data_IF_420326209575
#
_entry.id   IF_420326209575
#
_cell.length_a   1.000
_cell.length_b   1.000
_cell.length_c   1.000
_cell.angle_alpha   90.00
_cell.angle_beta   90.00
_cell.angle_gamma   90.00
#
_symmetry.space_group_name_H-M   'P 1'
#
loop_
_entity.id
_entity.type
_entity.pdbx_description
1 polymer ?
#
# COMPACT_ATOMS: atom_id res chain seq x y z
N UNK A 1 -24.02 -34.58 -11.63
CA UNK A 1 -22.47 -35.17 -11.70
C UNK A 1 -22.55 -35.66 -12.74
N UNK A 2 -21.52 -35.31 -13.69
CA UNK A 2 -21.66 -36.01 -15.64
C UNK A 2 -20.48 -36.33 -15.46
N UNK A 3 -19.50 -37.21 -16.42
CA UNK A 3 -18.41 -37.32 -17.06
C UNK A 3 -18.44 -38.38 -18.63
N UNK A 4 -17.46 -38.10 -19.17
CA UNK A 4 -16.85 -39.19 -20.18
C UNK A 4 -15.77 -39.66 -20.11
N UNK A 5 -16.18 -40.87 -20.52
CA UNK A 5 -15.03 -41.92 -20.67
C UNK A 5 -15.12 -42.74 -21.29
N UNK A 6 -13.34 -43.38 -22.28
CA UNK A 6 -13.27 -44.28 -22.84
C UNK A 6 -13.37 -46.00 -22.11
N UNK A 7 -14.07 -46.87 -22.86
CA UNK A 7 -13.79 -48.04 -22.47
C UNK A 7 -13.96 -48.83 -23.61
N UNK A 8 -13.23 -50.26 -24.01
CA UNK A 8 -13.42 -51.01 -24.95
C UNK A 8 -13.18 -50.19 -26.11
N UNK A 9 -12.10 -48.97 -26.24
CA UNK A 9 -12.14 -48.11 -27.59
C UNK A 9 -13.23 -47.32 -28.06
N UNK A 10 -14.48 -47.47 -27.13
CA UNK A 10 -15.58 -46.72 -27.30
C UNK A 10 -15.78 -45.66 -26.38
N UNK A 11 -16.64 -44.43 -26.71
CA UNK A 11 -17.04 -43.62 -25.98
C UNK A 11 -17.93 -43.70 -25.56
N UNK A 12 -17.94 -43.13 -24.10
CA UNK A 12 -19.55 -43.62 -23.29
C UNK A 12 -19.81 -42.30 -22.39
N UNK A 13 -20.86 -41.72 -21.76
CA UNK A 13 -21.00 -40.71 -20.79
C UNK A 13 -21.84 -41.10 -19.84
N UNK A 14 -21.06 -41.20 -18.71
CA UNK A 14 -21.74 -41.40 -17.19
C UNK A 14 -22.49 -40.23 -16.69
N UNK A 15 -23.22 -40.47 -15.54
CA UNK A 15 -23.95 -39.51 -14.65
C UNK A 15 -24.26 -40.55 -13.61
N UNK A 16 -24.22 -39.90 -12.16
CA UNK A 16 -24.48 -40.14 -11.02
C UNK A 16 -25.82 -38.84 -10.54
N UNK A 17 -27.15 -39.87 -10.32
CA UNK A 17 -28.54 -39.58 -10.32
C UNK A 17 -29.14 -39.92 -8.91
N UNK A 18 -29.71 -39.04 -8.08
CA UNK A 18 -30.61 -39.44 -6.79
C UNK A 18 -31.54 -39.98 -7.24
N UNK A 19 -32.14 -41.18 -7.28
CA UNK A 19 -33.62 -41.88 -7.41
C UNK A 19 -34.02 -42.30 -6.19
N UNK A 20 -35.74 -42.04 -5.33
CA UNK A 20 -35.96 -42.52 -4.48
C UNK A 20 -34.79 -42.94 -3.66
N UNK A 21 -33.86 -41.53 -2.93
CA UNK A 21 -33.02 -41.56 -1.85
C UNK A 21 -31.56 -42.40 -2.47
N UNK A 22 -31.93 -43.20 -3.14
CA UNK A 22 -30.70 -43.99 -3.23
C UNK A 22 -30.10 -43.69 -5.10
N UNK A 23 -28.40 -43.74 -4.71
CA UNK A 23 -28.03 -43.32 -5.64
C UNK A 23 -27.88 -43.83 -7.10
N UNK A 24 -28.83 -43.81 -8.43
CA UNK A 24 -28.52 -44.77 -9.60
C UNK A 24 -27.44 -43.87 -10.47
N UNK A 25 -26.06 -44.90 -11.23
CA UNK A 25 -25.51 -44.64 -11.77
C UNK A 25 -26.15 -45.03 -13.55
N UNK A 26 -25.99 -43.66 -14.20
CA UNK A 26 -26.16 -44.31 -15.76
C UNK A 26 -24.97 -44.03 -16.73
N UNK A 27 -25.59 -44.61 -17.48
CA UNK A 27 -24.14 -44.91 -18.53
C UNK A 27 -24.52 -45.32 -19.69
N UNK A 28 -24.12 -44.63 -21.08
CA UNK A 28 -24.81 -43.92 -22.29
C UNK A 28 -23.69 -44.43 -22.91
N UNK A 29 -23.95 -44.67 -24.35
CA UNK A 29 -23.08 -45.63 -25.14
C UNK A 29 -23.06 -45.17 -26.07
N UNK A 30 -22.44 -44.63 -27.16
CA UNK A 30 -22.46 -43.82 -28.20
C UNK A 30 -23.67 -44.46 -29.28
N UNK A 31 -24.22 -45.06 -29.02
CA UNK A 31 -25.84 -46.07 -29.89
C UNK A 31 -27.03 -45.38 -28.90
N UNK A 32 -26.77 -44.76 -27.98
CA UNK A 32 -27.88 -44.01 -27.18
C UNK A 32 -28.46 -45.07 -26.20
N UNK A 33 -28.00 -46.21 -25.98
CA UNK A 33 -28.56 -47.18 -25.16
C UNK A 33 -27.72 -46.89 -23.73
N UNK A 34 -28.86 -46.80 -22.94
CA UNK A 34 -28.24 -46.61 -21.81
C UNK A 34 -28.62 -47.61 -20.15
N UNK A 35 -27.60 -47.33 -19.70
CA UNK A 35 -27.59 -48.65 -18.29
C UNK A 35 -27.86 -48.03 -17.19
N UNK A 36 -28.74 -48.46 -16.56
CA UNK A 36 -28.87 -47.92 -15.09
C UNK A 36 -28.68 -48.60 -14.40
N UNK A 37 -28.09 -48.29 -13.10
CA UNK A 37 -27.90 -49.99 -12.10
C UNK A 37 -27.82 -48.69 -10.85
N UNK A 38 -28.50 -49.29 -9.87
CA UNK A 38 -28.95 -48.30 -8.59
C UNK A 38 -27.87 -49.12 -7.39
N UNK A 39 -27.53 -48.40 -6.83
CA UNK A 39 -26.63 -48.88 -5.68
C UNK A 39 -26.98 -49.63 -4.75
N UNK A 40 -26.32 -50.98 -4.43
CA UNK A 40 -26.51 -52.26 -3.87
C UNK A 40 -27.23 -53.35 -5.14
N UNK A 41 -27.64 -52.75 -6.02
CA UNK A 41 -28.11 -54.12 -6.89
C UNK A 41 -27.06 -54.84 -8.12
N UNK A 42 -27.42 -55.57 -7.94
CA UNK A 42 -26.96 -56.57 -9.20
C UNK A 42 -27.43 -57.08 -10.29
N UNK A 43 -28.46 -56.09 -10.54
CA UNK A 43 -29.26 -56.28 -11.96
C UNK A 43 -29.50 -54.64 -12.02
N UNK A 44 -29.17 -54.67 -13.34
CA UNK A 44 -28.92 -53.19 -14.25
C UNK A 44 -30.16 -53.36 -14.99
N UNK A 45 -30.97 -51.87 -15.43
CA UNK A 45 -31.58 -51.95 -17.05
C UNK A 45 -31.42 -51.39 -17.78
N UNK A 46 -30.74 -52.18 -19.22
CA UNK A 46 -30.19 -51.43 -20.30
C UNK A 46 -31.59 -51.37 -20.89
N UNK A 47 -31.76 -49.87 -21.83
CA UNK A 47 -32.58 -49.87 -22.51
C UNK A 47 -32.40 -48.34 -23.75
N UNK A 48 -33.06 -48.03 -24.43
CA UNK A 48 -33.22 -46.52 -24.57
C UNK A 48 -33.81 -45.78 -23.62
N UNK A 49 -35.21 -45.97 -23.78
CA UNK A 49 -36.35 -45.86 -22.69
C UNK A 49 -36.37 -47.47 -21.49
N UNK A 50 -37.21 -46.40 -20.61
CA UNK A 50 -37.33 -47.18 -18.30
C UNK A 50 -37.92 -48.62 -19.31
N UNK A 51 -38.86 -48.54 -19.88
CA UNK A 51 -39.83 -49.46 -20.44
C UNK A 51 -39.60 -50.39 -21.01
N UNK A 52 -38.46 -50.30 -22.29
CA UNK A 52 -37.98 -51.15 -22.69
C UNK A 52 -37.11 -51.81 -22.35
N UNK A 53 -36.89 -51.25 -21.61
CA UNK A 53 -35.30 -51.75 -20.71
C UNK A 53 -35.35 -53.30 -20.47
N UNK A 54 -34.06 -53.72 -21.11
CA UNK A 54 -33.88 -55.43 -20.37
C UNK A 54 -33.65 -55.29 -19.03
N UNK A 55 -33.47 -56.37 -18.08
CA UNK A 55 -32.92 -56.50 -17.09
C UNK A 55 -31.42 -57.16 -17.23
N UNK A 56 -30.53 -57.02 -16.79
CA UNK A 56 -28.89 -57.42 -17.02
C UNK A 56 -28.55 -58.11 -16.08
N UNK A 57 -28.04 -58.52 -15.77
CA UNK A 57 -26.67 -58.83 -14.62
C UNK A 57 -25.59 -58.23 -15.16
N UNK A 58 -25.47 -57.28 -13.66
CA UNK A 58 -23.90 -56.08 -13.81
C UNK A 58 -22.85 -57.24 -13.15
N UNK A 59 -23.41 -58.26 -12.41
CA UNK A 59 -22.17 -58.90 -11.50
C UNK A 59 -21.02 -59.67 -12.83
N UNK A 60 -21.48 -59.63 -14.23
CA UNK A 60 -20.95 -60.01 -15.11
C UNK A 60 -19.77 -59.12 -15.57
N UNK A 61 -18.52 -59.71 -15.87
CA UNK A 61 -17.09 -59.10 -15.93
C UNK A 61 -17.03 -57.91 -16.54
N UNK A 62 -18.18 -57.96 -17.98
CA UNK A 62 -17.84 -57.09 -18.91
C UNK A 62 -18.73 -55.52 -18.34
N UNK A 63 -19.68 -55.57 -17.75
CA UNK A 63 -20.69 -54.47 -17.21
C UNK A 63 -19.92 -53.93 -15.82
N UNK A 64 -19.20 -55.05 -14.79
CA UNK A 64 -19.15 -54.88 -13.81
C UNK A 64 -17.68 -53.80 -14.39
N UNK A 65 -16.82 -54.04 -15.07
CA UNK A 65 -15.42 -53.29 -15.63
C UNK A 65 -15.90 -51.90 -16.04
N UNK A 66 -17.20 -52.01 -17.19
CA UNK A 66 -17.72 -50.95 -17.22
C UNK A 66 -18.31 -49.60 -16.94
N UNK A 67 -18.65 -49.99 -15.43
CA UNK A 67 -19.69 -49.76 -13.94
C UNK A 67 -18.41 -49.18 -13.41
N UNK A 68 -17.24 -50.07 -13.10
CA UNK A 68 -15.60 -49.48 -12.03
C UNK A 68 -15.21 -48.53 -13.49
N UNK A 69 -15.16 -48.29 -14.65
CA UNK A 69 -14.69 -47.03 -15.54
C UNK A 69 -15.37 -46.01 -15.28
N UNK A 70 -16.85 -45.99 -15.55
CA UNK A 70 -17.51 -44.77 -15.20
C UNK A 70 -17.27 -44.48 -13.54
N UNK A 71 -17.21 -45.21 -12.37
CA UNK A 71 -16.96 -44.61 -11.24
C UNK A 71 -15.88 -44.03 -11.23
N UNK A 72 -14.74 -44.06 -11.84
CA UNK A 72 -13.32 -43.88 -11.57
C UNK A 72 -13.42 -42.20 -12.49
N UNK A 73 -14.12 -42.33 -13.67
CA UNK A 73 -14.33 -41.19 -14.35
C UNK A 73 -15.18 -40.27 -13.62
N UNK A 74 -16.10 -40.21 -13.02
CA UNK A 74 -17.09 -39.43 -12.39
C UNK A 74 -16.32 -39.09 -11.06
N UNK A 75 -15.34 -39.90 -10.17
CA UNK A 75 -14.33 -39.75 -9.11
C UNK A 75 -13.35 -38.46 -9.94
N UNK A 76 -12.88 -38.70 -10.75
CA UNK A 76 -11.49 -38.08 -12.09
C UNK A 76 -12.19 -36.29 -12.06
N UNK A 77 -13.63 -36.58 -12.54
CA UNK A 77 -14.18 -34.81 -12.88
C UNK A 77 -14.68 -34.35 -11.28
N UNK A 78 -15.06 -35.21 -10.31
CA UNK A 78 -15.28 -34.61 -9.18
C UNK A 78 -14.15 -33.92 -8.16
N UNK A 79 -12.72 -34.91 -8.46
CA UNK A 79 -11.61 -33.61 -8.18
C UNK A 79 -10.87 -33.11 -9.09
N UNK A 80 -11.14 -32.75 -10.25
CA UNK A 80 -10.75 -31.78 -11.38
C UNK A 80 -11.63 -31.03 -10.92
N UNK A 81 -13.23 -30.79 -10.82
CA UNK A 81 -13.91 -29.64 -10.06
C UNK A 81 -13.34 -29.00 -9.03
N UNK A 82 -12.99 -30.14 -7.64
CA UNK A 82 -12.10 -29.16 -6.49
C UNK A 82 -10.74 -28.57 -6.66
N UNK A 83 -10.18 -29.28 -7.78
CA UNK A 83 -9.17 -28.66 -8.23
C UNK A 83 -9.15 -27.25 -8.66
N UNK A 84 -10.21 -26.80 -10.04
CA UNK A 84 -10.48 -25.53 -10.14
C UNK A 84 -11.05 -24.54 -9.22
N UNK A 85 -11.88 -24.95 -8.01
CA UNK A 85 -12.17 -24.38 -7.31
C UNK A 85 -11.36 -24.05 -6.74
N UNK A 86 -10.46 -25.15 -6.12
CA UNK A 86 -8.85 -24.45 -5.17
C UNK A 86 -8.32 -23.37 -5.72
N UNK A 87 -7.74 -23.49 -7.38
CA UNK A 87 -7.58 -22.63 -7.67
C UNK A 87 -7.52 -21.21 -8.18
N UNK A 88 -8.94 -21.17 -8.01
CA UNK A 88 -9.34 -19.81 -7.56
C UNK A 88 -9.12 -19.22 -6.69
N UNK A 89 -9.24 -19.92 -5.60
CA UNK A 89 -9.03 -19.35 -3.68
C UNK A 89 -7.86 -19.14 -4.26
N UNK A 90 -6.78 -19.93 -4.33
CA UNK A 90 -5.02 -19.41 -4.27
C UNK A 90 -5.03 -18.56 -4.87
N UNK A 91 -5.63 -18.02 -6.82
CA UNK A 91 -5.61 -16.71 -7.54
C UNK A 91 -5.79 -15.65 -6.65
N UNK A 92 -6.88 -15.79 -6.23
CA UNK A 92 -7.64 -14.57 -4.77
C UNK A 92 -6.61 -14.17 -3.65
N UNK A 93 -6.01 -15.04 -3.09
CA UNK A 93 -5.40 -14.82 -2.02
C UNK A 93 -3.44 -14.70 -2.36
N UNK A 94 -3.64 -15.18 -3.59
CA UNK A 94 -1.97 -14.42 -4.13
C UNK A 94 -2.24 -12.96 -4.85
N UNK A 95 -3.52 -12.39 -5.28
CA UNK A 95 -3.91 -10.99 -5.25
C UNK A 95 -4.01 -10.14 -3.77
N UNK A 96 -4.23 -10.59 -2.75
CA UNK A 96 -4.60 -10.06 -1.98
C UNK A 96 -2.79 -10.03 -1.08
N UNK A 97 -2.14 -11.42 -1.42
CA UNK A 97 -0.63 -11.40 -0.55
C UNK A 97 -0.39 -9.96 -1.84
N UNK A 98 -0.29 -9.88 -2.35
CA UNK A 98 0.77 -8.63 -3.59
C UNK A 98 -0.07 -7.59 -3.25
N UNK A 99 -1.11 -7.47 -2.83
CA UNK A 99 -2.01 -6.01 -2.25
C UNK A 99 -1.30 -5.96 -1.13
N UNK A 100 -1.14 -6.69 -0.17
CA UNK A 100 -0.45 -6.42 1.35
C UNK A 100 1.64 -6.09 0.96
N UNK A 101 1.83 -6.73 0.12
CA UNK A 101 2.89 -6.35 -0.32
C UNK A 101 2.94 -4.84 -1.05
N UNK A 102 2.41 -4.49 -1.28
CA UNK A 102 2.61 -3.22 -1.82
C UNK A 102 2.24 -2.17 -0.54
N UNK A 103 1.44 -2.43 0.41
CA UNK A 103 0.84 -1.94 1.57
C UNK A 103 2.66 -1.52 2.33
N UNK A 104 2.82 -2.84 2.63
CA UNK A 104 4.24 -3.00 3.27
C UNK A 104 5.39 -1.96 2.57
N UNK A 105 5.36 -2.30 1.42
CA UNK A 105 6.49 -1.81 0.81
C UNK A 105 6.35 0.30 0.72
N UNK A 106 4.96 0.47 0.83
CA UNK A 106 4.63 1.71 1.45
C UNK A 106 5.09 2.15 2.28
N UNK A 107 4.59 1.64 3.61
CA UNK A 107 4.77 1.75 5.13
C UNK A 107 6.55 1.68 5.31
N UNK A 108 7.06 0.51 4.75
CA UNK A 108 9.08 0.76 5.15
C UNK A 108 9.15 2.15 4.40
N UNK A 109 8.56 2.72 3.61
CA UNK A 109 9.15 4.05 2.91
C UNK A 109 8.94 5.03 3.38
N UNK A 110 7.50 5.12 4.41
CA UNK A 110 7.26 6.13 5.40
C UNK A 110 8.45 5.95 6.56
N UNK A 111 8.88 4.58 7.05
CA UNK A 111 9.60 4.51 8.15
C UNK A 111 10.44 5.00 8.33
N UNK A 112 11.31 4.99 7.03
CA UNK A 112 12.78 5.39 6.14
C UNK A 112 12.84 6.71 6.50
N UNK A 113 11.87 7.41 5.70
CA UNK A 113 11.33 9.15 5.97
C UNK A 113 11.72 9.61 7.16
N UNK A 114 10.62 8.96 8.33
CA UNK A 114 10.52 9.28 9.76
C UNK A 114 12.03 9.30 10.24
N UNK A 115 12.73 8.37 9.96
CA UNK A 115 13.98 7.84 10.53
C UNK A 115 15.16 9.13 10.28
N UNK A 116 15.35 9.41 8.45
CA UNK A 116 15.74 10.36 8.37
C UNK A 116 15.84 11.68 8.98
N UNK A 117 14.51 11.90 9.37
CA UNK A 117 13.42 13.13 9.68
C UNK A 117 13.98 12.96 11.19
N UNK A 118 14.54 12.26 11.92
CA UNK A 118 14.51 11.56 13.62
C UNK A 118 15.90 11.88 13.56
N UNK A 119 16.91 11.33 12.56
CA UNK A 119 18.62 11.57 12.66
C UNK A 119 19.49 13.06 12.39
N UNK A 120 17.90 13.79 11.22
CA UNK A 120 18.22 15.38 11.39
C UNK A 120 17.91 16.22 12.23
N UNK A 121 16.87 15.78 13.10
CA UNK A 121 16.61 16.70 14.84
C UNK A 121 17.63 16.19 15.93
N UNK A 122 17.95 15.10 16.02
CA UNK A 122 18.85 14.61 16.94
C UNK A 122 20.41 15.36 15.93
N UNK A 123 20.49 15.90 15.29
CA UNK A 123 21.94 16.55 14.77
C UNK A 123 21.62 17.96 15.18
N UNK A 124 20.66 18.26 14.69
CA UNK A 124 20.26 20.03 15.29
C UNK A 124 20.33 20.20 17.01
N UNK A 125 19.60 19.37 17.79
CA UNK A 125 19.52 19.00 19.30
C UNK A 125 21.34 19.16 19.43
N UNK A 126 22.21 18.42 18.82
CA UNK A 126 23.39 18.21 19.27
C UNK A 126 24.66 19.63 18.90
N UNK A 127 23.63 20.43 18.18
CA UNK A 127 24.34 21.69 17.47
C UNK A 127 24.04 22.80 18.25
N UNK A 128 23.00 22.79 19.12
CA UNK A 128 21.97 24.10 19.85
C UNK A 128 22.64 24.34 20.92
N UNK A 129 23.43 23.52 21.60
CA UNK A 129 24.29 23.79 22.61
C UNK A 129 25.94 24.53 22.52
N UNK A 130 26.09 24.69 21.04
CA UNK A 130 27.42 25.01 20.43
C UNK A 130 26.77 25.85 20.04
N UNK A 131 25.74 26.76 19.33
CA UNK A 131 25.21 28.01 18.89
C UNK A 131 24.96 28.67 20.26
N UNK A 132 24.77 28.25 21.24
CA UNK A 132 24.15 29.19 22.48
C UNK A 132 25.59 29.75 22.90
N UNK A 133 26.62 28.63 23.28
CA UNK A 133 27.52 29.14 23.52
C UNK A 133 28.37 30.12 23.00
N UNK A 134 27.88 29.98 21.68
CA UNK A 134 28.44 31.34 20.70
C UNK A 134 28.10 32.43 21.10
N UNK A 135 26.78 32.09 20.84
CA UNK A 135 25.84 33.86 21.03
C UNK A 135 26.12 34.00 22.46
N UNK A 136 26.32 33.74 23.32
CA UNK A 136 26.99 33.97 24.86
C UNK A 136 28.04 34.58 24.65
N UNK A 137 29.18 33.97 24.06
CA UNK A 137 30.55 34.81 23.85
C UNK A 137 30.25 35.96 23.39
N UNK A 138 29.58 36.05 21.78
CA UNK A 138 29.29 37.80 21.18
C UNK A 138 28.39 38.57 21.97
N UNK A 139 27.49 37.96 23.50
CA UNK A 139 27.05 39.07 23.94
C UNK A 139 27.97 39.75 25.11
N UNK A 140 29.08 38.48 25.50
CA UNK A 140 29.84 39.02 26.62
C UNK A 140 31.16 40.06 26.00
N UNK A 141 31.32 39.58 24.55
CA UNK A 141 31.93 41.12 23.34
C UNK A 141 31.58 42.00 23.21
N UNK A 142 30.27 42.56 23.10
CA UNK A 142 29.42 43.10 22.79
C UNK A 142 29.36 43.88 24.22
N UNK A 143 29.07 43.52 25.48
CA UNK A 143 28.83 43.88 26.58
C UNK A 143 30.70 44.43 26.99
N UNK A 144 31.53 44.57 26.70
CA UNK A 144 33.00 44.75 26.91
C UNK A 144 33.47 45.59 26.44
N UNK A 145 33.34 44.83 25.09
CA UNK A 145 33.21 46.89 24.28
C UNK A 145 32.47 47.69 24.54
N UNK A 146 31.29 47.67 24.67
CA UNK A 146 30.48 49.34 25.60
C UNK A 146 31.28 49.64 27.11
N UNK A 147 31.57 48.53 27.48
CA UNK A 147 31.82 49.21 28.78
C UNK A 147 33.15 50.00 28.68
N UNK A 148 34.13 49.29 27.84
CA UNK A 148 35.33 50.09 27.81
C UNK A 148 35.21 51.44 26.80
N UNK A 149 34.04 51.43 25.94
CA UNK A 149 33.92 52.38 24.97
C UNK A 149 33.36 53.12 26.07
N UNK A 150 32.71 53.39 26.98
CA UNK A 150 31.92 54.51 28.28
C UNK A 150 33.09 54.56 29.02
N UNK A 151 34.07 53.74 29.60
CA UNK A 151 35.33 54.06 30.34
C UNK A 151 35.98 54.97 29.34
N UNK A 152 36.05 54.94 28.15
CA UNK A 152 37.13 56.01 27.01
C UNK A 152 36.39 57.32 27.18
N UNK A 153 34.95 57.06 26.93
CA UNK A 153 33.79 58.32 27.20
C UNK A 153 33.97 59.79 28.69
N UNK A 154 34.08 58.33 29.77
CA UNK A 154 34.53 58.68 31.17
C UNK A 154 35.98 59.12 31.58
N UNK A 155 37.25 58.71 30.52
CA UNK A 155 38.22 59.30 31.14
C UNK A 155 38.75 60.29 30.07
N UNK A 156 37.90 60.73 29.10
CA UNK A 156 37.69 62.26 28.29
C UNK A 156 36.86 63.20 28.45
N UNK A 157 36.64 63.63 29.38
CA UNK A 157 35.92 65.02 29.81
C UNK A 157 36.23 66.07 29.53
N UNK A 158 37.18 66.07 28.85
CA UNK A 158 37.27 67.32 27.75
C UNK A 158 36.77 67.35 26.58
N UNK A 159 36.39 66.02 25.58
CA UNK A 159 35.60 66.16 24.49
C UNK A 159 34.16 66.00 24.74
N UNK A 160 33.60 65.74 26.43
CA UNK A 160 32.41 65.89 26.41
C UNK A 160 32.13 67.04 26.79
N UNK A 161 32.66 68.21 27.55
CA UNK A 161 32.70 69.11 27.52
C UNK A 161 32.60 70.62 26.24
N UNK A 162 33.35 69.66 25.51
CA UNK A 162 33.59 70.33 23.97
C UNK A 162 32.06 70.05 23.34
N UNK A 163 31.78 68.73 23.20
CA UNK A 163 30.38 68.35 22.46
C UNK A 163 29.31 69.34 23.04
N UNK A 164 29.41 69.20 24.58
CA UNK A 164 28.01 69.89 25.21
C UNK A 164 27.65 71.40 24.99
N UNK A 165 29.07 72.05 24.56
CA UNK A 165 29.57 73.26 24.50
C UNK A 165 29.27 73.55 23.15
N UNK A 166 28.94 72.47 22.01
CA UNK A 166 29.10 72.44 21.02
C UNK A 166 27.27 72.42 20.18
N UNK A 167 26.48 71.43 21.20
CA UNK A 167 25.07 71.29 21.33
C UNK A 167 24.74 72.74 21.97
N UNK A 168 25.07 72.90 22.66
CA UNK A 168 24.14 74.64 23.40
C UNK A 168 24.34 75.89 22.41
N UNK A 169 25.71 75.34 21.53
CA UNK A 169 25.41 76.43 20.22
C UNK A 169 24.86 76.33 19.04
N UNK A 170 24.90 74.78 18.97
CA UNK A 170 23.73 74.21 18.04
C UNK A 170 22.29 75.13 18.19
N UNK A 171 21.70 74.76 19.92
CA UNK A 171 20.63 75.22 20.36
C UNK A 171 20.49 76.72 19.86
N UNK A 172 21.22 77.13 20.57
CA UNK A 172 21.21 78.61 20.27
C UNK A 172 21.12 78.96 18.63
N UNK A 173 21.80 78.65 17.78
CA UNK A 173 21.77 78.87 16.39
C UNK A 173 20.69 78.38 16.18
N UNK A 174 19.94 76.99 16.37
CA UNK A 174 18.43 77.25 15.61
C UNK A 174 17.88 77.73 16.23
N UNK A 175 17.75 78.53 17.51
CA UNK A 175 16.37 79.90 18.36
C UNK A 175 16.71 80.99 17.90
N UNK A 176 18.06 81.72 17.42
CA UNK A 176 18.69 82.45 16.59
C UNK A 176 17.52 82.31 14.83
N UNK A 177 17.86 81.03 14.39
CA UNK A 177 17.98 80.78 13.31
C UNK A 177 16.05 81.10 13.05
N UNK A 178 15.42 80.53 14.11
CA UNK A 178 13.66 80.24 14.13
C UNK A 178 13.31 81.56 14.31
N UNK A 179 14.21 82.69 15.00
CA UNK A 179 13.57 84.13 15.08
C UNK A 179 13.81 85.15 13.68
N UNK A 180 14.62 85.08 13.29
CA UNK A 180 14.48 85.29 12.01
C UNK A 180 14.30 84.63 11.03
N UNK A 181 13.70 83.36 10.83
CA UNK A 181 12.73 83.26 10.08
C UNK A 181 10.86 83.45 10.27
N UNK A 182 10.81 84.14 11.71
CA UNK A 182 9.52 84.30 12.24
C UNK A 182 9.88 85.67 11.62
N UNK A 183 10.65 86.85 11.82
CA UNK A 183 10.42 87.78 11.13
C UNK A 183 10.20 88.42 9.63
N UNK A 184 11.23 87.28 9.16
CA UNK A 184 10.61 87.00 7.27
C UNK A 184 9.89 86.51 6.75
N UNK A 185 9.02 85.70 7.48
CA UNK A 185 8.17 85.46 7.36
C UNK A 185 6.67 86.45 7.21
N UNK A 186 6.56 87.33 8.44
CA UNK A 186 5.80 87.67 8.26
C UNK A 186 6.13 89.09 7.61
N UNK A 187 6.98 89.66 6.75
CA UNK A 187 6.98 90.57 5.57
C UNK A 187 7.04 89.88 4.47
N UNK A 188 6.77 88.54 4.34
CA UNK A 188 6.63 87.97 2.74
C UNK A 188 5.14 87.61 2.98
N UNK A 189 3.92 87.29 4.16
CA UNK A 189 3.01 87.18 4.29
C UNK A 189 1.94 88.42 4.03
N UNK A 190 2.67 89.83 4.07
CA UNK A 190 1.87 91.12 3.36
C UNK A 190 2.53 91.47 1.77
N UNK A 191 3.06 90.37 1.21
CA UNK A 191 3.23 90.42 -0.20
C UNK A 191 2.47 89.53 -1.01
N UNK A 192 2.43 88.68 -0.52
CA UNK A 192 1.44 87.62 -1.47
C UNK A 192 -0.27 87.85 -1.04
N UNK A 193 -0.69 88.85 -0.79
CA UNK A 193 -2.07 89.41 -0.43
C UNK A 193 -2.79 90.35 -2.11
N UNK A 194 -1.93 90.35 -2.70
CA UNK A 194 -2.31 91.25 -4.35
C UNK A 194 -2.54 90.27 -5.40
N UNK A 195 -2.12 88.63 -5.45
CA UNK A 195 -1.84 88.54 -6.82
C UNK A 195 -2.94 86.78 -6.34
N UNK A 196 -3.76 86.99 -7.02
CA UNK A 196 -4.47 86.57 -7.61
C UNK A 196 -3.89 84.73 -8.73
N UNK A 197 -4.26 83.60 -9.04
CA UNK A 197 -5.98 83.24 -9.01
C UNK A 197 -5.81 81.61 -9.49
N UNK A 198 -6.85 81.08 -9.08
CA UNK A 198 -7.19 80.11 -10.52
C UNK A 198 -6.46 78.40 -10.07
N UNK A 199 -7.26 77.22 -9.70
CA UNK A 199 -6.81 75.75 -10.21
C UNK A 199 -6.47 75.16 -9.77
N UNK A 200 -7.01 74.86 -8.72
CA UNK A 200 -7.34 73.58 -8.23
C UNK A 200 -7.00 72.42 -9.14
N UNK A 201 -5.99 71.50 -9.49
CA UNK A 201 -6.92 69.90 -9.79
C UNK A 201 -6.13 68.75 -8.98
N UNK A 202 -6.98 67.95 -8.98
CA UNK A 202 -6.67 66.08 -8.38
C UNK A 202 -5.12 65.78 -8.38
N UNK A 203 -4.19 65.09 -7.39
CA UNK A 203 -3.54 64.18 -7.51
C UNK A 203 -3.98 63.41 -6.04
N UNK A 204 -4.56 61.94 -6.32
CA UNK A 204 -4.92 60.64 -5.67
C UNK A 204 -3.63 60.26 -4.44
N UNK A 205 -3.36 59.97 -3.19
CA UNK A 205 -2.79 59.45 -2.83
C UNK A 205 -3.77 58.24 -1.67
N UNK A 206 -2.73 57.72 -0.65
CA UNK A 206 -2.95 56.22 -1.52
C UNK A 206 -3.84 55.14 -0.76
N UNK A 207 -4.06 54.20 -0.70
CA UNK A 207 -4.10 53.29 0.75
C UNK A 207 -3.54 51.87 0.56
N UNK A 208 -2.54 51.88 1.12
CA UNK A 208 -1.93 50.69 1.59
C UNK A 208 -2.27 50.06 2.78
N UNK A 209 -3.48 49.27 2.92
CA UNK A 209 -3.93 48.40 4.04
C UNK A 209 -3.37 47.08 3.68
N UNK A 210 -2.55 46.95 5.13
CA UNK A 210 -2.32 45.49 5.88
C UNK A 210 -3.60 45.06 5.99
N UNK A 211 -3.48 43.24 5.00
CA UNK A 211 -4.30 42.12 5.88
C UNK A 211 -3.19 41.07 5.86
N UNK A 212 -2.87 40.16 6.95
CA UNK A 212 -2.65 38.74 7.07
C UNK A 212 -3.66 38.11 6.73
N UNK A 213 -3.37 36.62 6.09
CA UNK A 213 -4.37 35.66 5.88
C UNK A 213 -3.13 34.83 6.05
N UNK A 214 -3.03 33.44 5.96
CA UNK A 214 -3.91 32.70 7.15
C UNK A 214 -4.28 31.68 6.86
N UNK A 215 -3.62 30.38 6.85
CA UNK A 215 -3.70 29.23 7.04
C UNK A 215 -5.25 29.01 6.29
N UNK A 216 -4.44 27.84 5.22
CA UNK A 216 -4.90 27.01 4.29
C UNK A 216 -4.53 25.81 5.45
N UNK A 217 -5.58 25.29 5.84
CA UNK A 217 -5.86 23.44 6.29
C UNK A 217 -7.44 23.67 6.39
N UNK A 218 -7.39 22.54 5.62
CA UNK A 218 -8.58 21.12 5.82
C UNK A 218 -10.01 21.66 4.64
N UNK A 219 -10.70 20.76 4.07
CA UNK A 219 -12.04 20.67 3.92
C UNK A 219 -12.32 19.85 2.89
N UNK A 220 -12.68 18.68 3.02
CA UNK A 220 -13.63 17.74 2.52
C UNK A 220 -14.08 17.53 1.34
N UNK A 221 -13.45 16.33 0.99
CA UNK A 221 -14.67 15.33 0.36
C UNK A 221 -14.50 14.08 0.50
N UNK A 222 -15.58 13.27 1.21
CA UNK A 222 -16.49 12.28 1.23
C UNK A 222 -17.39 11.66 1.25
N UNK A 223 -17.59 11.31 -0.02
CA UNK A 223 -18.79 10.57 -0.23
C UNK A 223 -18.91 9.59 -1.41
N UNK A 224 -18.38 8.21 -0.59
CA UNK A 224 -18.94 7.06 -1.34
C UNK A 224 -19.71 5.92 -0.01
N UNK A 225 -21.05 5.85 0.27
CA UNK A 225 -21.96 4.49 1.17
C UNK A 225 -21.12 3.07 0.18
N UNK A 226 -20.76 2.27 0.61
CA UNK A 226 -20.85 1.10 0.21
C UNK A 226 -21.47 0.39 1.55
N UNK A 227 -22.88 -0.05 1.31
CA UNK A 227 -23.72 -0.98 2.08
C UNK A 227 -22.59 -2.37 1.90
N UNK A 228 -22.24 -3.23 2.87
CA UNK A 228 -21.97 -4.59 3.37
C UNK A 228 -22.62 -4.93 4.17
N UNK A 229 -23.77 -6.07 3.55
CA UNK A 229 -24.64 -6.58 3.76
C UNK A 229 -23.63 -7.74 4.78
N UNK A 230 -23.76 -7.76 6.02
CA UNK A 230 -23.13 -8.97 6.72
C UNK A 230 -24.11 -9.84 7.06
N UNK A 231 -23.88 -11.11 5.87
CA UNK A 231 -24.85 -12.43 6.47
C UNK A 231 -23.62 -13.03 7.89
N UNK A 232 -24.17 -13.24 8.70
CA UNK A 232 -23.74 -13.85 10.24
C UNK A 232 -23.24 -14.98 9.86
N UNK A 233 -21.85 -15.68 9.74
CA UNK A 233 -22.00 -17.08 9.90
C UNK A 233 -22.15 -17.56 11.28
N UNK A 234 -23.35 -18.33 11.42
CA UNK A 234 -23.89 -19.11 12.25
C UNK A 234 -22.46 -20.42 12.22
N UNK A 235 -21.23 -20.46 12.70
CA UNK A 235 -20.25 -21.20 12.85
C UNK A 235 -20.29 -21.87 14.69
N UNK A 236 -21.45 -22.84 14.66
CA UNK A 236 -21.13 -23.60 15.84
C UNK A 236 -20.19 -24.61 15.72
N UNK A 237 -19.18 -23.84 16.86
CA UNK A 237 -18.21 -24.84 17.45
C UNK A 237 -18.03 -26.54 17.92
N UNK A 238 -18.52 -27.32 17.09
CA UNK A 238 -19.17 -28.99 17.81
C UNK A 238 -17.53 -29.63 17.90
N UNK A 239 -16.75 -29.09 19.03
CA UNK A 239 -15.38 -29.85 19.60
C UNK A 239 -16.04 -31.31 19.08
N UNK A 240 -15.15 -32.44 18.64
CA UNK A 240 -15.14 -33.40 18.29
C UNK A 240 -14.24 -33.88 18.67
N UNK A 241 -14.53 -34.54 20.30
CA UNK A 241 -13.28 -35.40 21.35
C UNK A 241 -12.57 -36.22 20.50
N UNK A 242 -11.44 -36.61 20.01
CA UNK A 242 -10.89 -37.46 19.21
C UNK A 242 -10.35 -38.13 20.47
N UNK A 243 -11.08 -39.20 20.77
CA UNK A 243 -10.40 -40.58 21.36
C UNK A 243 -8.85 -41.23 21.01
N UNK A 244 -7.88 -40.71 21.46
CA UNK A 244 -6.94 -41.33 20.66
C UNK A 244 -6.55 -42.77 20.96
N UNK A 245 -7.15 -43.56 20.16
CA UNK A 245 -6.88 -44.75 20.27
C UNK A 245 -5.28 -45.71 20.50
N UNK A 246 -4.79 -45.75 21.48
CA UNK A 246 -3.42 -46.34 21.96
C UNK A 246 -3.31 -47.90 20.90
N UNK A 247 -2.99 -47.56 19.61
CA UNK A 247 -2.74 -48.99 18.81
C UNK A 247 -1.14 -49.04 19.60
N UNK A 248 -1.13 -50.65 20.10
CA UNK A 248 0.26 -51.38 20.47
C UNK A 248 1.00 -51.94 19.50
N UNK A 249 2.26 -51.29 19.58
CA UNK A 249 3.45 -52.36 18.84
C UNK A 249 3.14 -53.53 17.96
N UNK A 250 3.75 -53.48 16.79
CA UNK A 250 4.73 -54.29 16.34
C UNK A 250 5.35 -54.10 15.02
N UNK A 251 6.67 -54.26 15.59
CA UNK A 251 7.52 -54.11 14.20
C UNK A 251 8.97 -53.34 13.77
N UNK A 252 9.75 -53.02 14.52
CA UNK A 252 10.74 -52.11 13.99
C UNK A 252 11.41 -52.79 13.19
N UNK A 253 11.92 -52.53 11.90
CA UNK A 253 12.73 -52.92 10.70
C UNK A 253 13.55 -51.44 10.67
N UNK A 254 14.57 -51.55 11.59
CA UNK A 254 15.26 -50.07 11.02
C UNK A 254 16.34 -50.56 10.18
N UNK A 255 16.29 -49.90 9.11
CA UNK A 255 16.90 -49.63 7.74
C UNK A 255 17.97 -48.48 8.55
N UNK A 256 19.26 -48.95 8.60
CA UNK A 256 20.41 -47.86 8.83
C UNK A 256 20.64 -47.51 7.34
N UNK A 257 20.35 -46.43 6.73
CA UNK A 257 21.03 -45.73 5.85
C UNK A 257 22.03 -44.68 6.09
N UNK A 258 23.24 -45.70 6.16
CA UNK A 258 24.85 -44.57 6.25
C UNK A 258 24.77 -43.53 4.74
N UNK A 259 24.51 -42.59 4.91
CA UNK A 259 24.71 -41.61 3.68
C UNK A 259 25.98 -41.17 4.12
N UNK A 260 26.90 -41.96 3.03
CA UNK A 260 28.01 -41.56 2.69
C UNK A 260 28.09 -40.28 1.85
N UNK A 261 28.54 -39.48 2.24
CA UNK A 261 28.99 -37.90 2.12
C UNK A 261 29.89 -38.01 0.91
N UNK A 262 29.40 -38.14 -0.41
CA UNK A 262 30.67 -38.41 -1.23
C UNK A 262 30.51 -37.47 -2.33
N UNK A 263 31.40 -36.49 -2.11
CA UNK A 263 31.58 -35.14 -3.08
C UNK A 263 30.67 -35.59 -4.74
N UNK A 264 29.88 -34.86 -4.92
CA UNK A 264 29.01 -34.84 -6.38
C UNK A 264 29.20 -33.77 -7.10
N UNK A 265 30.65 -34.01 -7.73
CA UNK A 265 31.12 -32.92 -8.77
C UNK A 265 30.12 -32.91 -9.98
N UNK A 266 29.14 -32.44 -9.62
CA UNK A 266 28.38 -31.87 -11.23
C UNK A 266 29.01 -31.62 -12.26
N UNK A 267 29.39 -32.10 -13.14
CA UNK A 267 30.08 -31.76 -14.54
C UNK A 267 28.75 -31.42 -15.43
N UNK A 268 29.22 -30.07 -15.40
CA UNK A 268 28.36 -29.12 -16.34
C UNK A 268 28.61 -29.32 -18.11
N UNK A 269 27.76 -30.20 -18.36
CA UNK A 269 27.57 -30.63 -20.05
C UNK A 269 27.60 -29.12 -20.43
N UNK A 270 28.33 -29.47 -21.76
CA UNK A 270 28.25 -28.16 -22.77
C UNK A 270 27.59 -28.09 -23.54
N UNK A 271 26.92 -26.50 -23.11
CA UNK A 271 25.77 -26.25 -23.94
C UNK A 271 25.79 -26.36 -25.47
N UNK A 272 24.94 -27.24 -26.14
CA UNK A 272 24.73 -27.47 -27.38
C UNK A 272 24.28 -26.15 -28.31
N UNK A 273 25.18 -25.29 -28.90
CA UNK A 273 25.21 -24.69 -30.07
C UNK A 273 23.92 -24.48 -30.64
N UNK A 274 23.18 -23.83 -30.90
CA UNK A 274 21.87 -24.03 -31.90
C UNK A 274 22.26 -23.39 -33.47
N UNK A 275 22.20 -24.33 -34.19
CA UNK A 275 22.68 -24.27 -35.88
C UNK A 275 21.65 -23.95 -36.63
N UNK A 276 20.48 -22.17 -36.55
CA UNK A 276 19.64 -22.31 -37.39
C UNK A 276 19.49 -22.21 -38.75
N UNK A 277 19.90 -23.15 -39.31
CA UNK A 277 19.92 -23.08 -40.69
C UNK A 277 18.80 -22.36 -41.72
N UNK A 278 19.07 -21.39 -42.28
CA UNK A 278 18.36 -20.43 -43.14
C UNK A 278 18.29 -21.50 -44.28
N UNK A 279 17.07 -21.78 -44.48
CA UNK A 279 16.63 -22.11 -46.03
C UNK A 279 16.54 -21.30 -47.05
N UNK A 280 17.42 -20.71 -47.79
CA UNK A 280 16.78 -19.39 -48.76
C UNK A 280 15.87 -20.52 -49.83
N UNK A 281 15.28 -19.31 -50.06
CA UNK A 281 13.72 -20.19 -51.37
C UNK A 281 14.28 -19.73 -52.60
N UNK A 282 14.79 -20.35 -53.45
CA UNK A 282 14.45 -20.20 -54.85
C UNK A 282 13.41 -19.91 -55.75
#
# INVERSE_FOLDING_TARGET
MKAEFYFDNRRYTCSLVQVDFVKELKIKNHQGFVLAVKQGQKIGLLGKTRQDAKKIDVSKPHFYNLIKAAMNALELESKNELILDRNRTIADAEAMIQQQGREIRVLNEQIRTLTDRVEELVVLQQQLPMQLIENEIIETEISQGLSQGIDRLSAAPELVMQLVEHQTRETDISQAIDQQFSEEAEDLLKQETDNKSEQTELLVVPDYRLAFQGIDDGLLESESELDVEVESADTSDEIVDLEVVDSEEEGEDRIELEVRSGDSQIKQLPKRASNRKMRKKS
#
